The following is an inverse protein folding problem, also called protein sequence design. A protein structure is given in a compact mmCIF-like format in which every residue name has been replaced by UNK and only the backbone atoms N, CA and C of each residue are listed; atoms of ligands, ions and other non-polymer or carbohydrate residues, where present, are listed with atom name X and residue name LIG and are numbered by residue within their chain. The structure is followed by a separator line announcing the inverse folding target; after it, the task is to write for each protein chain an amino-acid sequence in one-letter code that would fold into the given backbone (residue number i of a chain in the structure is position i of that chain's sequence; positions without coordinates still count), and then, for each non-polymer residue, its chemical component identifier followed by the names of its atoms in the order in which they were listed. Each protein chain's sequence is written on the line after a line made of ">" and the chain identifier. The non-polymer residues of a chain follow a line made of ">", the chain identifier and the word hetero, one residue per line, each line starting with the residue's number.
data_IF_823860955262
#
_entry.id   IF_823860955262
#
_cell.length_a   1.000
_cell.length_b   1.000
_cell.length_c   1.000
_cell.angle_alpha   90.00
_cell.angle_beta   90.00
_cell.angle_gamma   90.00
#
_symmetry.space_group_name_H-M   'P 1'
#
loop_
_entity.id
_entity.type
_entity.pdbx_description
1 polymer ?
#
# COMPACT_ATOMS: atom_id res chain seq x y z
N UNK A 1 10.33 -4.11 5.44
CA UNK A 1 10.66 -2.62 5.64
C UNK A 1 10.62 -2.49 4.13
N UNK A 2 9.36 -1.85 3.08
CA UNK A 2 9.25 -1.52 1.61
C UNK A 2 9.71 -0.01 1.21
N UNK A 3 10.57 -0.07 0.51
CA UNK A 3 11.16 1.35 -0.21
C UNK A 3 11.72 1.24 -1.80
N UNK A 4 11.42 2.92 -2.25
CA UNK A 4 11.92 2.92 -3.57
C UNK A 4 13.36 3.14 -3.61
N UNK A 5 14.03 2.20 -4.57
CA UNK A 5 15.78 2.41 -4.96
C UNK A 5 16.15 3.68 -5.53
N UNK A 6 16.67 3.45 -6.35
CA UNK A 6 17.36 4.77 -7.18
C UNK A 6 16.94 4.24 -8.18
N UNK A 7 17.06 3.24 -8.46
CA UNK A 7 16.20 3.17 -10.30
C UNK A 7 15.47 3.23 -9.96
N UNK A 8 14.23 3.44 -9.31
CA UNK A 8 12.64 3.64 -9.03
C UNK A 8 11.56 2.03 -8.66
N UNK A 9 12.32 1.09 -8.53
CA UNK A 9 11.42 -0.04 -8.22
C UNK A 9 11.01 -0.25 -7.03
N UNK A 10 10.72 -0.69 -6.36
CA UNK A 10 9.77 -1.40 -4.85
C UNK A 10 11.20 -2.54 -4.66
N UNK A 11 11.58 -2.13 -3.09
CA UNK A 11 12.14 -2.75 -2.81
C UNK A 11 11.77 -3.54 -1.42
N UNK A 12 12.11 -4.48 -1.12
CA UNK A 12 11.51 -5.24 0.80
C UNK A 12 13.05 -5.12 0.90
N UNK A 13 13.75 -4.72 2.48
CA UNK A 13 14.13 -4.86 3.26
C UNK A 13 14.40 -5.93 4.19
N UNK A 14 14.11 -6.89 4.38
CA UNK A 14 13.76 -8.32 5.67
C UNK A 14 15.08 -8.50 6.72
N UNK A 15 14.33 -8.72 8.19
CA UNK A 15 14.98 -9.28 8.91
C UNK A 15 14.80 -10.96 9.07
N UNK A 16 15.32 -12.01 8.65
CA UNK A 16 14.73 -13.81 9.16
C UNK A 16 15.77 -14.15 10.12
N UNK A 17 15.37 -14.08 11.19
CA UNK A 17 15.57 -14.83 12.57
C UNK A 17 17.21 -14.52 12.84
N UNK A 18 18.30 -13.15 12.67
CA UNK A 18 19.00 -13.09 13.32
C UNK A 18 19.92 -11.66 12.81
N UNK A 19 18.99 -11.04 13.10
CA UNK A 19 20.28 -9.34 13.21
C UNK A 19 20.88 -9.15 11.66
N UNK A 20 20.20 -9.53 10.51
CA UNK A 20 20.91 -9.21 9.71
C UNK A 20 19.96 -8.65 8.23
N UNK A 21 20.39 -7.71 8.08
CA UNK A 21 19.00 -6.86 7.06
C UNK A 21 19.49 -7.79 5.61
N UNK A 22 18.18 -8.35 5.19
CA UNK A 22 18.76 -9.07 3.29
C UNK A 22 17.75 -7.92 2.72
N UNK A 23 17.78 -7.90 1.18
CA UNK A 23 17.16 -7.59 0.22
C UNK A 23 16.54 -8.98 -0.14
N UNK A 24 14.83 -8.72 -0.09
CA UNK A 24 14.31 -10.62 -0.65
C UNK A 24 13.99 -10.61 -1.55
N UNK A 25 13.26 -11.94 -1.99
CA UNK A 25 12.42 -11.95 -2.94
C UNK A 25 11.77 -11.21 -3.56
N UNK A 26 11.30 -10.14 -3.04
CA UNK A 26 10.02 -9.24 -3.81
C UNK A 26 10.09 -9.62 -5.15
N UNK A 27 9.55 -10.22 -5.95
CA UNK A 27 9.64 -10.83 -7.33
C UNK A 27 8.46 -9.55 -8.22
N UNK A 28 8.70 -8.56 -7.92
CA UNK A 28 7.47 -7.47 -8.57
C UNK A 28 8.65 -6.41 -9.78
N UNK A 29 8.46 -5.97 -10.48
CA UNK A 29 8.46 -4.94 -11.64
C UNK A 29 7.77 -3.84 -11.49
N UNK A 30 7.23 -3.50 -10.55
CA UNK A 30 6.55 -2.47 -9.84
C UNK A 30 7.77 -0.83 -9.66
N UNK A 31 7.05 -0.09 -10.95
CA UNK A 31 8.28 0.98 -10.75
C UNK A 31 7.31 2.34 -9.40
N UNK A 32 8.15 2.78 -8.79
CA UNK A 32 7.54 3.62 -7.67
C UNK A 32 7.65 4.72 -8.35
N UNK A 33 6.96 5.95 -8.16
CA UNK A 33 7.34 7.34 -9.05
C UNK A 33 7.84 8.14 -7.83
N UNK A 34 8.33 9.14 -8.34
CA UNK A 34 9.31 9.88 -7.72
C UNK A 34 8.25 10.84 -6.60
N UNK A 35 8.81 10.37 -5.48
CA UNK A 35 8.18 11.29 -4.42
C UNK A 35 6.80 10.97 -3.84
N UNK A 36 6.76 9.65 -4.04
CA UNK A 36 5.22 8.46 -3.64
C UNK A 36 5.69 8.40 -2.18
N UNK A 37 4.33 8.30 -1.59
CA UNK A 37 4.03 7.89 -0.89
C UNK A 37 4.05 6.41 -0.30
N UNK A 38 4.89 5.34 0.66
CA UNK A 38 4.23 4.33 0.82
C UNK A 38 3.49 3.55 1.96
N UNK A 39 2.67 2.95 2.05
CA UNK A 39 2.03 2.19 3.48
C UNK A 39 1.79 0.83 3.15
N UNK A 40 2.44 -0.23 4.18
CA UNK A 40 2.21 -1.56 4.02
C UNK A 40 1.51 -2.22 5.17
N UNK A 41 0.65 -3.18 5.17
CA UNK A 41 0.00 -3.68 5.75
C UNK A 41 0.00 -5.14 5.89
N UNK A 42 0.30 -6.18 6.85
CA UNK A 42 -0.03 -7.26 7.01
C UNK A 42 -1.08 -7.79 7.49
N UNK A 43 -1.02 -9.19 7.25
CA UNK A 43 -2.23 -10.02 7.93
C UNK A 43 -2.02 -11.60 7.94
N UNK A 44 -2.23 -12.41 8.78
CA UNK A 44 -2.35 -13.86 8.81
C UNK A 44 -4.14 -14.10 8.65
N UNK A 45 -4.11 -14.91 7.23
CA UNK A 45 -5.20 -14.92 7.11
C UNK A 45 -5.14 -16.90 6.50
N UNK A 46 -6.24 -17.34 7.13
CA UNK A 46 -5.91 -18.83 7.07
C UNK A 46 -4.41 -19.58 6.98
N UNK A 47 -3.96 -19.02 8.31
CA UNK A 47 -2.63 -19.33 8.21
C UNK A 47 -1.16 -19.28 6.97
N UNK A 48 -1.85 -18.08 6.06
CA UNK A 48 -0.42 -17.92 4.81
C UNK A 48 -0.78 -15.74 5.43
N UNK A 49 0.45 -15.36 5.61
CA UNK A 49 0.78 -14.19 5.71
C UNK A 49 0.38 -13.63 4.50
N UNK A 50 -0.43 -12.71 4.13
CA UNK A 50 -0.98 -11.64 3.41
C UNK A 50 -0.59 -10.51 3.97
N UNK A 51 0.33 -9.78 2.52
CA UNK A 51 1.03 -8.28 2.55
C UNK A 51 0.73 -7.58 1.28
N UNK A 52 0.31 -6.44 1.79
CA UNK A 52 -0.14 -5.27 0.41
C UNK A 52 0.77 -4.06 0.87
N UNK A 53 1.16 -3.47 0.00
CA UNK A 53 2.48 -2.34 -0.09
C UNK A 53 1.61 -1.47 -1.08
N UNK A 54 1.08 -0.37 -0.86
CA UNK A 54 0.38 0.91 -1.48
C UNK A 54 1.41 1.77 -1.71
N UNK A 55 1.26 2.76 -3.12
CA UNK A 55 1.92 3.52 -3.09
C UNK A 55 0.78 4.85 -3.69
N UNK A 56 1.31 5.71 -3.38
CA UNK A 56 0.40 7.06 -4.53
C UNK A 56 1.38 7.44 -4.97
N UNK A 57 0.98 7.26 -6.81
CA UNK A 57 1.14 7.95 -8.24
C UNK A 57 1.32 9.31 -8.11
N UNK A 58 2.04 9.64 -9.15
CA UNK A 58 2.15 10.99 -9.34
C UNK A 58 1.33 11.77 -10.12
N UNK A 59 0.58 10.90 -11.20
CA UNK A 59 -0.80 11.12 -11.63
C UNK A 59 -2.11 11.26 -11.20
N UNK A 60 -2.10 10.96 -9.46
CA UNK A 60 -3.07 10.37 -8.49
C UNK A 60 -3.41 8.66 -8.13
N UNK A 61 -4.22 8.19 -7.99
CA UNK A 61 -4.38 6.85 -7.72
C UNK A 61 -3.24 6.32 -6.84
N UNK A 62 -3.98 5.40 -6.59
CA UNK A 62 -2.55 3.95 -5.94
C UNK A 62 -2.41 2.86 -6.89
N UNK A 63 -1.18 2.90 -6.91
CA UNK A 63 -0.63 0.99 -7.00
C UNK A 63 -0.36 0.38 -5.80
N UNK A 64 -0.21 -0.62 -6.06
CA UNK A 64 0.05 -2.13 -5.37
C UNK A 64 1.10 -3.10 -5.28
N UNK A 65 2.01 -3.57 -4.95
CA UNK A 65 2.67 -4.53 -4.42
C UNK A 65 1.61 -5.94 -3.60
N UNK A 66 1.54 -7.15 -3.40
CA UNK A 66 0.83 -7.72 -2.98
C UNK A 66 1.27 -9.25 -2.53
N UNK A 67 1.29 -9.73 -1.41
CA UNK A 67 1.80 -10.82 -1.30
C UNK A 67 0.22 -11.61 -1.20
N UNK A 68 -0.31 -12.94 -1.89
CA UNK A 68 -1.42 -13.49 -1.53
C UNK A 68 -0.86 -15.12 -1.07
N UNK A 69 -0.24 -15.52 -0.32
CA UNK A 69 0.21 -16.91 -0.02
C UNK A 69 1.59 -16.70 -0.11
N UNK A 70 2.39 -17.53 -1.01
CA UNK A 70 3.63 -17.36 -1.68
C UNK A 70 4.23 -16.87 -2.35
N UNK A 71 3.50 -16.08 -3.67
CA UNK A 71 4.05 -15.38 -4.58
C UNK A 71 2.87 -13.82 -4.53
N UNK A 72 4.23 -12.43 -4.82
CA UNK A 72 4.19 -11.33 -5.28
C UNK A 72 3.32 -11.80 -5.91
N UNK A 73 2.83 -10.39 -6.30
CA UNK A 73 1.50 -9.80 -7.97
C UNK A 73 1.95 -8.57 -7.06
N UNK A 74 1.28 -7.69 -8.91
CA UNK A 74 1.10 -6.10 -8.86
C UNK A 74 0.09 -5.46 -9.30
N UNK A 75 -0.67 -4.54 -8.96
CA UNK A 75 -1.48 -3.40 -9.62
C UNK A 75 -0.95 -2.43 -9.75
N UNK A 76 -1.02 -1.60 -11.19
CA UNK A 76 -0.90 -0.09 -11.26
C UNK A 76 -1.76 1.18 -11.18
N UNK A 77 -3.03 -0.20 -11.21
CA UNK A 77 -4.23 0.87 -10.13
C UNK A 77 -4.82 0.04 -10.00
N UNK A 78 -4.94 0.51 -8.00
CA UNK A 78 -6.08 -0.07 -7.12
C UNK A 78 -7.66 -0.12 -7.19
N UNK A 79 -8.81 -0.70 -7.90
CA UNK A 79 -9.62 -0.58 -7.53
C UNK A 79 -10.07 -0.15 -6.21
N UNK A 80 -11.24 1.10 -6.47
CA UNK A 80 -11.66 1.88 -5.40
C UNK A 80 -11.13 2.94 -4.83
N UNK A 81 -9.62 3.08 -5.13
CA UNK A 81 -8.60 4.16 -4.54
C UNK A 81 -8.15 5.16 -5.73
N UNK A 82 -8.86 5.39 -6.92
CA UNK A 82 -8.04 5.93 -8.48
C UNK A 82 -8.56 7.35 -7.95
N UNK A 83 -9.25 7.73 -6.71
CA UNK A 83 -9.96 9.67 -6.61
C UNK A 83 -8.68 9.80 -5.71
N UNK A 84 -7.44 9.09 -5.01
CA UNK A 84 -6.67 9.54 -4.13
C UNK A 84 -5.59 10.96 -4.55
N UNK A 85 -5.24 11.42 -4.01
CA UNK A 85 -4.70 13.24 -4.48
C UNK A 85 -3.53 12.74 -5.01
N UNK A 86 -2.58 12.78 -6.17
CA UNK A 86 -1.43 13.34 -6.45
C UNK A 86 -0.32 13.50 -5.29
N UNK A 87 0.61 12.30 -5.34
CA UNK A 87 1.45 12.23 -4.28
C UNK A 87 0.85 11.89 -2.70
N UNK A 88 -0.32 11.95 -2.64
CA UNK A 88 -0.71 12.11 -1.48
C UNK A 88 0.30 11.28 -0.44
N UNK A 89 -0.04 11.60 1.27
CA UNK A 89 0.27 10.66 2.22
C UNK A 89 -0.62 9.52 2.15
N UNK A 90 -0.34 8.46 2.47
CA UNK A 90 -0.49 7.10 2.70
C UNK A 90 -0.06 6.67 3.79
N UNK A 91 -1.43 6.30 5.08
CA UNK A 91 -0.85 5.12 6.24
C UNK A 91 -1.85 3.90 6.02
N UNK A 92 -1.57 3.27 6.63
CA UNK A 92 -2.49 1.69 6.82
C UNK A 92 -2.37 1.02 8.35
N UNK A 93 -3.47 0.38 8.22
CA UNK A 93 -3.59 -0.41 9.19
C UNK A 93 -3.76 -2.41 8.96
N UNK A 94 -3.09 -2.93 10.00
CA UNK A 94 -3.47 -4.56 10.20
C UNK A 94 -4.66 -5.11 9.67
N UNK A 95 -5.58 -4.29 10.30
CA UNK A 95 -6.96 -4.02 9.88
C UNK A 95 -7.77 -4.13 8.61
N UNK A 96 -7.17 -3.32 7.48
CA UNK A 96 -7.38 -3.35 6.25
C UNK A 96 -7.60 -1.94 6.15
N UNK A 97 -7.69 -0.86 6.82
CA UNK A 97 -8.22 0.91 6.54
C UNK A 97 -6.58 1.50 6.32
N UNK A 98 -7.08 1.95 5.41
CA UNK A 98 -5.77 2.88 4.76
C UNK A 98 -6.59 4.48 4.96
N UNK A 99 -5.63 5.03 4.69
CA UNK A 99 -6.07 7.00 4.91
C UNK A 99 -5.04 7.46 4.27
N UNK A 100 -5.30 8.61 3.12
CA UNK A 100 -4.65 9.17 2.57
C UNK A 100 -5.45 10.58 2.59
N UNK A 101 -5.33 11.59 1.77
CA UNK A 101 -5.59 12.97 1.18
C UNK A 101 -6.45 12.85 -0.19
N UNK A 102 -7.57 12.92 0.10
CA UNK A 102 -8.49 13.41 -1.22
C UNK A 102 -9.01 14.62 -0.96
N UNK A 103 -10.12 14.59 -2.49
CA UNK A 103 -10.64 16.01 -2.36
C UNK A 103 -10.54 17.38 -1.46
N UNK A 104 -9.97 18.42 -1.53
CA UNK A 104 -10.38 19.18 -0.59
C UNK A 104 -9.45 19.34 0.66
N UNK A 105 -7.81 18.50 -0.07
CA UNK A 105 -7.04 18.16 1.29
C UNK A 105 -7.67 17.60 2.46
N UNK A 106 -8.77 16.77 2.56
CA UNK A 106 -9.21 15.89 3.73
C UNK A 106 -8.76 14.47 3.81
N UNK A 107 -8.83 13.82 5.09
CA UNK A 107 -8.54 13.18 5.40
C UNK A 107 -9.50 12.65 4.88
N UNK A 108 -9.14 11.18 3.94
CA UNK A 108 -10.19 9.98 3.66
C UNK A 108 -10.31 8.44 4.35
N UNK A 109 -10.64 7.82 4.43
CA UNK A 109 -10.71 6.48 5.17
C UNK A 109 -11.28 6.10 3.97
N UNK A 110 -10.68 4.69 3.70
CA UNK A 110 -10.43 3.26 2.80
C UNK A 110 -10.98 2.17 3.67
N UNK A 111 -11.46 1.37 3.47
CA UNK A 111 -11.67 -0.07 4.12
C UNK A 111 -10.88 -1.30 3.03
N UNK A 112 -10.44 -2.13 2.89
CA UNK A 112 -9.69 -3.39 2.27
C UNK A 112 -11.48 -4.48 2.25
N UNK A 113 -11.45 -4.64 1.04
CA UNK A 113 -12.33 -5.84 0.82
C UNK A 113 -12.03 -6.96 0.66
N UNK A 114 -12.44 -8.35 0.75
CA UNK A 114 -11.48 -9.03 0.71
C UNK A 114 -11.30 -10.14 -0.45
N UNK A 115 -11.85 -9.50 -1.50
CA UNK A 115 -11.40 -9.68 -2.91
C UNK A 115 -10.13 -10.55 -3.77
N UNK A 116 -9.63 -10.91 -4.41
CA UNK A 116 -8.55 -11.15 -5.05
C UNK A 116 -8.58 -10.77 -6.37
N UNK A 117 -8.22 -10.18 -7.04
CA UNK A 117 -6.73 -8.67 -6.08
C UNK A 117 -7.39 -8.22 -5.25
N UNK A 118 -7.16 -7.25 -3.68
CA UNK A 118 -7.53 -6.74 -2.76
C UNK A 118 -8.28 -5.33 -3.87
N UNK A 119 -9.24 -5.20 -3.19
CA UNK A 119 -9.88 -3.99 -3.53
C UNK A 119 -10.31 -2.95 -2.53
N UNK A 120 -10.37 -1.75 -2.22
CA UNK A 120 -10.48 -0.94 -1.02
C UNK A 120 -12.09 0.26 -1.36
N UNK A 121 -13.35 0.03 -0.64
CA UNK A 121 -14.31 0.68 -0.28
C UNK A 121 -13.88 2.13 0.50
N UNK A 122 -14.38 3.42 -0.60
CA UNK A 122 -14.01 4.52 0.53
C UNK A 122 -15.16 4.68 1.24
N UNK A 123 -14.70 4.93 2.53
CA UNK A 123 -15.77 5.33 3.54
C UNK A 123 -16.32 6.54 3.78
N UNK A 124 -15.55 7.14 3.38
CA UNK A 124 -15.26 9.09 3.37
C UNK A 124 -14.55 9.61 4.18
N UNK A 125 -15.12 11.26 3.93
CA UNK A 125 -14.02 12.45 4.78
C UNK A 125 -14.05 11.91 6.42
N UNK A 126 -12.98 12.11 6.99
CA UNK A 126 -12.77 11.99 8.46
C UNK A 126 -13.24 13.58 8.58
N UNK A 127 -13.82 13.77 9.64
CA UNK A 127 -13.87 14.69 10.40
C UNK A 127 -12.43 14.92 11.33
N UNK A 128 -12.02 15.82 11.18
CA UNK A 128 -11.18 16.26 12.04
C UNK A 128 -11.32 17.24 13.15
N UNK A 129 -12.21 18.05 13.08
CA UNK A 129 -12.70 18.95 14.17
C UNK A 129 -13.45 18.84 15.26
N UNK A 130 -14.08 17.56 15.32
CA UNK A 130 -14.94 17.18 16.79
C UNK A 130 -13.38 16.49 17.64
N UNK A 131 -13.20 16.77 18.31
CA UNK A 131 -12.47 16.35 19.28
C UNK A 131 -13.41 15.69 21.04
#
# INVERSE_FOLDING_TARGET
>A
MYLRNSAGNLTELYDEYGHNWYKTKLQTNITIDRGSQLAALSRLDDGLLKIQVLASKSDGGVKMAFLNGTLWNELDSVNGMESVLPLSPIAATQAGYVYTLGEGHQVVEWVRNNSSPPTFLRLGTINTTNV
#
